data_IF_399396683671
#
_entry.id   IF_399396683671
#
_cell.length_a   1.000
_cell.length_b   1.000
_cell.length_c   1.000
_cell.angle_alpha   90.00
_cell.angle_beta   90.00
_cell.angle_gamma   90.00
#
_symmetry.space_group_name_H-M   'P 1'
#
loop_
_entity.id
_entity.type
_entity.pdbx_description
1 polymer ?
#
# COMPACT_ATOMS: atom_id res chain seq x y z
N UNK A 1 3.32 2.18 -40.28
CA UNK A 1 3.00 3.21 -39.32
C UNK A 1 4.30 3.56 -38.76
N UNK A 2 4.26 4.98 -38.46
CA UNK A 2 4.99 6.15 -37.70
C UNK A 2 4.50 5.70 -36.71
N UNK A 3 5.45 5.20 -35.27
CA UNK A 3 5.36 5.30 -33.77
C UNK A 3 4.84 6.49 -33.88
N UNK A 4 4.05 6.92 -33.22
CA UNK A 4 3.84 8.33 -32.92
C UNK A 4 4.87 8.53 -32.01
N UNK A 5 5.34 9.66 -32.09
CA UNK A 5 6.60 9.79 -30.70
C UNK A 5 5.89 10.87 -30.23
N UNK A 6 5.72 9.72 -28.98
CA UNK A 6 5.05 10.15 -27.49
C UNK A 6 5.86 11.18 -26.52
N UNK A 7 5.87 12.18 -26.22
CA UNK A 7 6.55 12.76 -25.40
C UNK A 7 7.50 12.16 -23.86
N UNK A 8 8.20 12.96 -24.39
CA UNK A 8 8.83 12.32 -22.56
C UNK A 8 8.06 12.56 -21.54
N UNK A 9 7.46 11.21 -20.87
CA UNK A 9 7.08 10.86 -19.57
C UNK A 9 7.35 11.04 -18.30
N UNK A 10 6.56 11.60 -17.49
CA UNK A 10 6.97 11.40 -16.01
C UNK A 10 7.23 10.03 -15.85
N UNK A 11 8.41 9.92 -14.85
CA UNK A 11 8.64 8.64 -14.13
C UNK A 11 6.85 7.88 -13.29
N UNK A 12 6.46 7.26 -13.32
CA UNK A 12 5.09 6.49 -12.92
C UNK A 12 4.82 6.51 -11.34
N UNK A 13 5.76 6.76 -10.53
CA UNK A 13 6.22 6.76 -9.54
C UNK A 13 5.52 8.29 -8.77
N UNK A 14 6.00 9.65 -9.85
CA UNK A 14 5.89 10.89 -9.53
C UNK A 14 4.52 10.83 -9.14
N UNK A 15 4.16 11.51 -8.28
CA UNK A 15 2.39 11.95 -7.73
C UNK A 15 2.00 13.25 -7.79
N UNK A 16 1.14 13.94 -8.86
CA UNK A 16 0.64 14.78 -8.98
C UNK A 16 -0.62 15.12 -8.40
N UNK A 17 -0.64 16.74 -7.69
CA UNK A 17 -1.49 17.33 -6.87
C UNK A 17 -1.54 18.56 -7.80
N UNK A 18 -3.06 18.31 -8.20
CA UNK A 18 -3.47 20.12 -8.85
C UNK A 18 -3.68 20.97 -7.55
N UNK A 19 -3.14 22.16 -7.84
CA UNK A 19 -3.60 23.56 -6.45
C UNK A 19 -5.00 23.68 -7.17
N UNK A 20 -4.86 24.69 -6.04
CA UNK A 20 -6.82 25.47 -5.88
C UNK A 20 -6.52 27.22 -7.37
N UNK A 21 -4.75 27.48 -7.13
CA UNK A 21 -4.28 28.47 -8.04
C UNK A 21 -3.84 28.10 -9.75
N UNK A 22 -4.37 26.73 -9.83
CA UNK A 22 -3.61 25.84 -11.09
C UNK A 22 -2.55 25.50 -11.47
N UNK A 23 -1.26 25.58 -10.16
CA UNK A 23 -0.43 25.19 -10.05
C UNK A 23 -0.48 23.35 -9.98
N UNK A 24 0.57 23.23 -10.28
CA UNK A 24 0.70 21.42 -9.52
C UNK A 24 1.92 21.51 -8.93
N UNK A 25 1.39 20.54 -7.97
CA UNK A 25 2.81 19.74 -7.11
C UNK A 25 3.02 18.07 -7.71
N UNK A 26 4.37 17.88 -8.05
CA UNK A 26 5.22 17.04 -8.33
C UNK A 26 5.67 16.08 -6.94
N UNK A 27 4.96 15.09 -6.65
CA UNK A 27 5.69 14.57 -5.44
C UNK A 27 6.72 13.40 -5.74
N UNK A 28 7.61 13.22 -5.56
CA UNK A 28 9.00 12.20 -5.95
C UNK A 28 9.18 11.30 -4.61
N UNK A 29 8.47 9.82 -4.38
CA UNK A 29 8.45 9.15 -3.11
C UNK A 29 9.79 8.67 -3.01
N UNK A 30 10.59 8.18 -4.37
CA UNK A 30 11.80 7.87 -4.29
C UNK A 30 13.02 8.40 -3.54
N UNK A 31 12.62 9.82 -4.10
CA UNK A 31 14.05 10.53 -3.28
C UNK A 31 13.02 11.89 -1.88
N UNK A 32 12.15 11.44 -1.78
CA UNK A 32 11.21 12.36 -0.90
C UNK A 32 11.39 13.44 -1.09
N UNK A 33 10.97 14.44 -2.35
CA UNK A 33 11.06 15.60 -3.20
C UNK A 33 9.78 15.97 -3.76
N UNK A 34 9.64 17.58 -3.08
CA UNK A 34 8.28 17.79 -4.09
C UNK A 34 8.82 19.31 -4.88
N UNK A 35 8.67 18.97 -5.99
CA UNK A 35 8.45 19.91 -7.49
C UNK A 35 7.22 20.43 -7.29
N UNK A 36 7.30 22.05 -7.26
CA UNK A 36 5.99 22.75 -7.72
C UNK A 36 6.30 23.31 -8.96
N UNK A 37 5.11 23.45 -9.59
CA UNK A 37 4.74 24.27 -10.90
C UNK A 37 4.08 25.22 -10.62
N UNK A 38 4.23 25.93 -11.36
CA UNK A 38 2.89 27.44 -11.12
C UNK A 38 2.06 26.55 -12.43
N UNK A 39 1.17 27.62 -12.49
CA UNK A 39 0.24 27.51 -13.47
C UNK A 39 0.23 27.33 -15.10
N UNK A 40 1.46 27.86 -15.08
CA UNK A 40 2.17 28.57 -16.64
C UNK A 40 3.29 26.77 -16.91
N UNK A 41 3.41 26.44 -15.96
CA UNK A 41 4.83 25.11 -15.90
C UNK A 41 3.93 24.01 -15.95
N UNK A 42 2.61 23.91 -15.55
CA UNK A 42 1.89 22.62 -15.30
C UNK A 42 0.95 22.42 -16.50
N UNK A 43 1.06 23.61 -17.55
CA UNK A 43 -0.14 23.56 -18.87
C UNK A 43 1.28 23.31 -19.83
N UNK A 44 2.47 24.10 -19.42
CA UNK A 44 3.60 23.18 -20.28
C UNK A 44 3.87 21.48 -20.15
N UNK A 45 4.14 21.14 -18.51
CA UNK A 45 3.87 19.63 -18.64
C UNK A 45 3.01 19.01 -19.51
N UNK A 46 1.51 19.38 -19.56
CA UNK A 46 0.65 19.34 -20.53
C UNK A 46 1.30 18.33 -22.11
N UNK A 47 1.68 19.89 -22.16
CA UNK A 47 2.17 19.90 -23.79
C UNK A 47 3.57 18.93 -24.17
N UNK A 48 4.01 19.16 -23.39
CA UNK A 48 5.83 18.41 -23.02
C UNK A 48 5.11 16.76 -23.31
N UNK A 49 4.35 16.12 -22.55
CA UNK A 49 3.69 14.99 -22.88
C UNK A 49 3.28 14.82 -23.86
N UNK A 50 2.46 15.28 -24.56
CA UNK A 50 1.54 15.52 -25.81
C UNK A 50 2.95 15.90 -27.13
N UNK A 51 4.27 15.85 -26.65
CA UNK A 51 5.07 15.94 -27.45
C UNK A 51 5.69 17.29 -28.10
N UNK A 52 5.04 18.17 -27.46
CA UNK A 52 5.57 19.32 -27.92
C UNK A 52 6.91 20.10 -27.39
N UNK A 53 7.30 20.81 -27.62
CA UNK A 53 8.72 21.46 -27.26
C UNK A 53 8.46 22.60 -25.87
N UNK A 54 8.40 22.01 -24.86
CA UNK A 54 9.44 22.70 -23.51
C UNK A 54 10.44 22.84 -23.04
N UNK A 55 11.39 23.21 -23.96
CA UNK A 55 12.88 23.29 -23.34
C UNK A 55 13.67 23.48 -22.03
N UNK A 56 12.89 24.57 -21.75
CA UNK A 56 13.21 24.80 -20.35
C UNK A 56 12.26 24.09 -18.83
N UNK A 57 11.00 23.74 -19.21
CA UNK A 57 10.72 22.60 -18.04
C UNK A 57 11.50 21.39 -18.23
N UNK A 58 11.44 20.63 -19.59
CA UNK A 58 12.14 19.10 -19.76
C UNK A 58 13.82 19.55 -19.15
N UNK A 59 14.61 20.37 -19.66
CA UNK A 59 15.54 20.21 -18.50
C UNK A 59 15.89 20.59 -16.97
N UNK A 60 14.36 21.34 -16.30
CA UNK A 60 14.31 21.60 -14.94
C UNK A 60 13.80 20.18 -14.65
N UNK A 61 12.93 19.27 -15.73
CA UNK A 61 12.54 17.83 -15.04
C UNK A 61 13.55 16.89 -14.60
N UNK A 62 13.95 16.75 -16.15
CA UNK A 62 15.80 15.93 -16.29
C UNK A 62 16.35 16.22 -15.28
N UNK A 63 17.19 17.37 -14.59
CA UNK A 63 18.01 17.83 -14.03
C UNK A 63 16.95 17.20 -12.39
N UNK A 64 16.18 17.46 -12.15
CA UNK A 64 15.42 16.71 -10.90
C UNK A 64 15.11 15.50 -10.95
N UNK A 65 15.32 15.34 -12.27
CA UNK A 65 15.35 13.14 -12.32
C UNK A 65 14.12 13.09 -12.66
N UNK A 66 12.75 13.82 -12.63
CA UNK A 66 11.34 13.05 -12.88
C UNK A 66 10.82 12.35 -13.99
N UNK A 67 11.57 12.80 -15.19
CA UNK A 67 11.42 12.03 -16.63
C UNK A 67 11.91 10.49 -16.84
N UNK A 68 11.24 9.96 -17.61
CA UNK A 68 11.54 8.31 -17.54
C UNK A 68 12.60 8.24 -18.52
N UNK A 69 13.68 7.83 -18.23
CA UNK A 69 14.99 7.52 -18.82
C UNK A 69 15.94 6.92 -18.19
N UNK A 70 17.22 6.56 -18.97
CA UNK A 70 18.15 6.11 -18.48
C UNK A 70 18.62 6.28 -16.82
N UNK A 71 18.91 7.51 -16.64
CA UNK A 71 19.46 7.91 -15.57
C UNK A 71 17.89 8.03 -14.34
N UNK A 72 17.46 7.63 -14.38
CA UNK A 72 15.99 7.74 -13.74
C UNK A 72 15.92 5.86 -13.43
N UNK A 73 16.24 5.12 -14.42
CA UNK A 73 16.40 3.91 -14.33
C UNK A 73 17.22 3.23 -13.41
N UNK A 74 18.39 4.24 -13.45
CA UNK A 74 19.64 3.86 -12.53
C UNK A 74 19.29 4.25 -10.82
N UNK A 75 18.69 5.88 -11.34
CA UNK A 75 17.98 6.30 -9.62
C UNK A 75 17.49 5.12 -8.84
N UNK A 76 16.11 4.40 -9.56
CA UNK A 76 15.45 3.56 -9.22
C UNK A 76 16.44 2.26 -8.21
N UNK A 77 17.07 1.66 -9.61
CA UNK A 77 18.23 0.53 -9.44
C UNK A 77 18.69 0.95 -7.75
N UNK A 78 19.45 2.28 -7.69
CA UNK A 78 20.81 2.43 -6.47
C UNK A 78 19.40 2.80 -5.26
N UNK A 79 18.41 3.44 -5.68
CA UNK A 79 17.21 3.83 -4.32
C UNK A 79 16.73 2.42 -4.22
N UNK A 80 16.43 1.88 -5.03
CA UNK A 80 16.04 0.12 -4.47
C UNK A 80 17.13 -0.47 -3.67
N UNK A 81 18.15 -0.74 -4.06
CA UNK A 81 19.37 -1.32 -3.73
C UNK A 81 19.76 -0.25 -2.22
N UNK A 82 20.13 0.68 -2.13
CA UNK A 82 19.91 1.90 -0.79
C UNK A 82 19.00 1.37 -0.31
N UNK A 83 17.82 1.61 -0.18
CA UNK A 83 16.78 1.23 1.04
C UNK A 83 16.93 -0.81 1.39
N UNK A 84 17.13 -1.60 0.25
CA UNK A 84 18.07 -2.91 0.76
C UNK A 84 18.98 -2.71 2.21
N UNK A 85 19.60 -2.16 2.49
CA UNK A 85 20.57 -1.71 3.39
C UNK A 85 20.15 -1.11 4.32
N UNK A 86 18.89 -0.33 4.47
CA UNK A 86 18.52 0.48 5.62
C UNK A 86 17.06 -0.63 6.44
N UNK A 87 18.01 -2.13 6.72
CA UNK A 87 16.83 -2.92 7.18
C UNK A 87 17.22 -2.61 8.78
N UNK A 88 16.17 -2.95 9.60
CA UNK A 88 16.09 -2.62 10.91
C UNK A 88 15.61 -4.19 11.14
N UNK A 89 17.17 -4.80 11.38
CA UNK A 89 17.54 -6.43 11.63
C UNK A 89 16.02 -7.05 12.26
N UNK A 90 15.27 -8.64 11.74
CA UNK A 90 14.38 -8.84 12.33
C UNK A 90 14.70 -9.35 13.89
N UNK A 91 14.16 -9.16 14.72
CA UNK A 91 14.39 -9.48 15.91
C UNK A 91 14.94 -10.60 15.98
N UNK A 92 15.93 -10.47 16.95
CA UNK A 92 17.40 -11.49 16.79
C UNK A 92 16.45 -13.10 16.85
N UNK A 93 16.48 -14.11 16.17
CA UNK A 93 16.24 -14.98 16.86
C UNK A 93 16.56 -16.04 17.98
N UNK A 94 15.54 -16.20 18.83
CA UNK A 94 15.72 -17.18 20.22
C UNK A 94 15.46 -16.34 21.37
N UNK A 95 14.64 -15.11 20.87
CA UNK A 95 13.85 -14.76 22.65
C UNK A 95 12.22 -15.24 22.00
N UNK A 96 11.80 -16.14 23.17
CA UNK A 96 10.16 -16.57 23.28
C UNK A 96 9.00 -15.27 23.04
N UNK A 97 8.43 -15.20 22.37
CA UNK A 97 7.15 -14.22 22.59
C UNK A 97 6.44 -14.37 23.63
N UNK A 98 6.75 -12.66 24.36
CA UNK A 98 5.79 -12.10 25.47
C UNK A 98 4.44 -13.14 25.53
N UNK A 99 3.93 -13.55 26.53
CA UNK A 99 2.48 -14.20 26.23
C UNK A 99 1.76 -13.24 25.95
N UNK A 100 1.06 -13.77 24.95
CA UNK A 100 -0.11 -13.61 24.51
C UNK A 100 -1.34 -13.11 25.29
N UNK A 101 -2.11 -12.03 25.57
CA UNK A 101 -3.11 -11.70 26.07
C UNK A 101 -4.23 -12.14 25.55
N UNK A 102 -5.63 -12.52 26.04
CA UNK A 102 -6.99 -12.65 24.98
C UNK A 102 -6.98 -12.13 24.38
N UNK A 103 -7.43 -11.88 23.03
CA UNK A 103 -7.80 -10.57 22.16
C UNK A 103 -8.99 -10.23 22.45
N UNK A 104 -9.25 -9.61 23.18
CA UNK A 104 -10.86 -9.17 23.30
C UNK A 104 -11.03 -7.38 22.48
N UNK A 105 -11.43 -7.86 21.53
CA UNK A 105 -11.32 -6.50 20.44
C UNK A 105 -12.80 -6.60 19.63
N UNK A 106 -13.57 -5.77 19.42
CA UNK A 106 -15.02 -5.56 18.55
C UNK A 106 -14.68 -6.17 17.16
N UNK A 107 -15.50 -6.96 16.73
CA UNK A 107 -15.62 -7.99 15.38
C UNK A 107 -14.38 -9.16 15.25
N UNK A 108 -13.47 -9.32 16.42
CA UNK A 108 -12.54 -10.40 15.99
C UNK A 108 -13.47 -11.22 16.68
N UNK A 109 -12.98 -12.55 15.43
CA UNK A 109 -13.39 -13.96 15.36
C UNK A 109 -12.79 -14.71 16.49
N UNK A 110 -13.85 -15.54 17.13
CA UNK A 110 -13.37 -16.27 18.37
C UNK A 110 -11.89 -17.12 18.31
N UNK A 111 -11.76 -17.76 17.17
CA UNK A 111 -10.36 -18.19 17.20
C UNK A 111 -9.32 -17.03 17.01
N UNK A 112 -9.27 -15.94 16.44
CA UNK A 112 -8.28 -14.94 17.05
C UNK A 112 -7.95 -14.40 18.23
N UNK A 113 -9.10 -14.48 19.42
CA UNK A 113 -9.25 -13.77 21.03
C UNK A 113 -8.48 -15.21 21.67
N UNK A 114 -7.97 -16.60 21.20
CA UNK A 114 -7.00 -17.29 21.46
C UNK A 114 -5.93 -17.05 21.65
N UNK A 115 -5.01 -16.49 22.78
CA UNK A 115 -3.55 -16.10 22.93
C UNK A 115 -2.87 -17.83 22.01
N UNK A 116 -2.86 -18.67 22.18
CA UNK A 116 -2.39 -19.97 21.26
C UNK A 116 -2.35 -19.64 20.15
N UNK A 117 -3.32 -19.45 19.26
CA UNK A 117 -2.91 -18.87 17.92
C UNK A 117 -2.27 -17.73 17.68
N UNK A 118 -2.21 -16.56 17.96
CA UNK A 118 -1.30 -15.33 18.34
C UNK A 118 -0.13 -16.16 18.43
N UNK A 119 0.36 -16.61 19.54
CA UNK A 119 1.88 -17.23 19.40
C UNK A 119 2.08 -17.90 18.59
N UNK A 120 1.54 -18.87 18.16
CA UNK A 120 1.84 -19.74 16.62
C UNK A 120 2.05 -18.59 15.45
N UNK A 121 1.45 -17.76 15.35
CA UNK A 121 1.71 -16.83 14.11
C UNK A 121 3.10 -16.01 14.30
N UNK A 122 3.45 -15.90 15.69
CA UNK A 122 4.14 -15.50 16.01
C UNK A 122 5.85 -15.80 15.79
N UNK A 123 5.57 -17.18 16.18
CA UNK A 123 6.28 -18.28 15.73
C UNK A 123 6.93 -18.49 14.23
N UNK A 124 5.70 -18.55 13.59
CA UNK A 124 5.78 -18.45 11.56
C UNK A 124 7.03 -17.09 11.75
N UNK A 125 6.46 -15.57 12.30
CA UNK A 125 6.83 -14.38 12.24
C UNK A 125 8.78 -14.58 12.18
N UNK A 126 8.82 -15.31 13.41
CA UNK A 126 10.66 -15.70 14.01
C UNK A 126 10.89 -16.65 13.37
N UNK A 127 10.64 -17.33 12.45
CA UNK A 127 10.84 -18.10 11.43
C UNK A 127 11.40 -17.70 9.92
N UNK A 128 10.94 -16.64 10.02
CA UNK A 128 11.41 -15.80 8.84
C UNK A 128 10.01 -15.28 7.97
N UNK A 129 8.83 -15.51 8.34
CA UNK A 129 7.83 -15.29 7.51
C UNK A 129 7.65 -13.15 8.12
N UNK A 130 7.54 -12.88 6.35
CA UNK A 130 8.10 -11.13 6.85
C UNK A 130 6.21 -11.09 6.63
N UNK A 131 5.42 -11.57 6.37
CA UNK A 131 3.93 -11.18 5.94
C UNK A 131 3.10 -12.25 6.34
N UNK A 132 2.43 -11.66 7.77
CA UNK A 132 1.54 -12.36 8.47
C UNK A 132 -0.39 -12.18 7.93
N UNK A 133 -0.57 -13.21 7.76
CA UNK A 133 -1.97 -14.02 7.10
C UNK A 133 -2.64 -14.19 7.93
N UNK A 134 -3.58 -13.79 8.81
CA UNK A 134 -4.33 -14.30 9.83
C UNK A 134 -6.10 -14.51 9.02
N UNK A 135 -6.16 -14.79 7.63
CA UNK A 135 -7.46 -15.53 7.40
C UNK A 135 -8.65 -15.08 8.13
N UNK A 136 -9.91 -15.07 8.26
CA UNK A 136 -11.24 -15.07 9.21
C UNK A 136 -11.18 -14.39 9.83
N UNK A 137 -10.10 -13.30 10.66
CA UNK A 137 -9.47 -12.43 11.47
C UNK A 137 -11.30 -11.84 12.00
N UNK A 138 -11.90 -11.02 11.23
CA UNK A 138 -12.94 -10.42 11.90
C UNK A 138 -13.75 -11.49 11.51
N UNK A 139 -14.94 -11.70 12.90
CA UNK A 139 -16.38 -12.59 12.57
C UNK A 139 -17.12 -12.63 11.08
N UNK A 140 -17.39 -13.22 10.51
CA UNK A 140 -18.25 -13.20 9.25
C UNK A 140 -19.57 -11.96 9.46
N UNK A 141 -20.32 -11.84 10.34
CA UNK A 141 -21.46 -10.51 10.76
C UNK A 141 -20.73 -9.29 10.54
N UNK A 142 -19.56 -8.84 11.48
CA UNK A 142 -19.22 -7.97 11.70
C UNK A 142 -18.62 -7.41 10.10
N UNK A 143 -17.77 -8.91 9.66
CA UNK A 143 -17.04 -8.23 7.90
C UNK A 143 -18.05 -7.66 7.32
N UNK A 144 -19.40 -8.52 7.22
CA UNK A 144 -20.35 -8.04 6.35
C UNK A 144 -20.95 -6.83 6.94
N UNK A 145 -21.09 -6.56 7.91
CA UNK A 145 -21.63 -5.04 7.89
C UNK A 145 -20.70 -3.75 7.78
N UNK A 146 -19.65 -4.26 8.04
CA UNK A 146 -18.15 -3.00 7.74
C UNK A 146 -17.82 -3.15 6.20
N UNK A 147 -18.20 -4.02 5.20
CA UNK A 147 -18.51 -4.67 3.85
C UNK A 147 -19.57 -3.60 3.05
N UNK A 148 -20.67 -3.17 3.66
CA UNK A 148 -21.70 -2.87 3.29
C UNK A 148 -21.66 -0.98 3.55
N UNK A 149 -21.17 -1.01 4.85
CA UNK A 149 -20.97 0.87 5.33
C UNK A 149 -19.66 1.25 4.17
N UNK A 150 -19.04 0.62 4.19
CA UNK A 150 -17.91 0.59 2.81
C UNK A 150 -18.51 1.29 1.71
N UNK A 151 -18.98 0.27 1.16
CA UNK A 151 -19.39 0.64 0.04
C UNK A 151 -20.27 1.95 -0.29
N UNK A 152 -21.31 2.28 1.29
CA UNK A 152 -21.53 3.59 0.90
C UNK A 152 -20.87 4.76 0.98
N UNK A 153 -19.57 4.48 0.88
CA UNK A 153 -18.48 5.73 1.16
C UNK A 153 -18.23 5.98 -0.54
N UNK A 154 -18.67 7.70 -0.57
CA UNK A 154 -18.18 7.99 -1.72
C UNK A 154 -16.30 8.16 -2.23
N UNK A 155 -16.61 6.99 -2.97
CA UNK A 155 -15.05 6.40 -3.96
C UNK A 155 -14.46 7.42 -4.75
N UNK A 156 -13.09 8.13 -4.89
CA UNK A 156 -13.16 9.33 -5.85
C UNK A 156 -11.83 8.13 -6.85
N UNK A 157 -12.12 8.32 -7.91
CA UNK A 157 -11.25 7.42 -9.19
C UNK A 157 -9.87 7.87 -9.04
N UNK A 158 -9.12 7.11 -8.92
CA UNK A 158 -7.23 7.37 -8.76
C UNK A 158 -6.60 6.38 -10.07
N UNK A 159 -6.33 7.32 -10.92
CA UNK A 159 -5.62 7.18 -11.86
C UNK A 159 -4.31 7.58 -12.05
N UNK A 160 -3.17 7.10 -11.93
CA UNK A 160 -1.53 6.96 -11.10
C UNK A 160 -1.10 5.72 -12.81
N UNK A 161 0.33 6.36 -13.31
CA UNK A 161 0.73 5.30 -13.50
C UNK A 161 1.29 3.96 -12.19
N UNK A 162 0.97 4.55 -11.01
CA UNK A 162 1.47 3.46 -10.26
C UNK A 162 0.09 2.80 -9.67
N UNK A 163 -0.90 3.33 -9.93
CA UNK A 163 -2.57 2.66 -8.98
C UNK A 163 -3.58 2.80 -9.90
N UNK A 164 -4.46 2.22 -10.60
CA UNK A 164 -5.60 2.07 -10.57
C UNK A 164 -6.93 1.99 -10.21
N UNK A 165 -7.33 2.56 -9.75
CA UNK A 165 -8.60 1.92 -8.08
C UNK A 165 -9.78 3.36 -8.15
N UNK A 166 -10.37 2.94 -7.35
CA UNK A 166 -11.23 4.32 -6.69
C UNK A 166 -10.99 3.53 -5.15
N UNK A 167 -11.01 5.09 -4.67
CA UNK A 167 -9.98 5.27 -3.21
C UNK A 167 -11.23 5.99 -2.09
N UNK A 168 -11.95 5.73 -1.01
CA UNK A 168 -11.51 6.68 -0.09
C UNK A 168 -10.62 6.53 0.81
N UNK A 169 -10.52 8.05 1.65
CA UNK A 169 -10.04 8.23 2.55
C UNK A 169 -10.84 7.87 3.43
N UNK A 170 -10.83 7.31 5.08
CA UNK A 170 -11.86 6.99 6.00
C UNK A 170 -10.89 7.74 7.08
N UNK A 171 -12.19 8.48 8.10
CA UNK A 171 -11.53 8.43 8.93
C UNK A 171 -13.01 7.45 10.53
N UNK A 172 -12.98 7.74 11.52
CA UNK A 172 -13.34 7.32 12.69
C UNK A 172 -15.18 7.36 12.28
N UNK A 173 -15.49 8.85 11.97
CA UNK A 173 -16.79 9.30 11.78
C UNK A 173 -18.04 8.52 11.08
N UNK A 174 -16.67 8.09 9.47
CA UNK A 174 -17.31 7.52 8.25
C UNK A 174 -17.27 6.25 8.98
N UNK A 175 -16.64 5.51 9.55
CA UNK A 175 -16.69 3.78 9.90
C UNK A 175 -15.93 3.81 11.65
N UNK A 176 -17.21 4.52 12.68
CA UNK A 176 -16.43 4.03 13.98
C UNK A 176 -16.60 2.67 14.09
N UNK A 177 -17.16 1.65 14.16
CA UNK A 177 -16.68 0.04 14.09
C UNK A 177 -15.16 -0.56 13.84
N UNK A 178 -14.62 -0.07 12.86
CA UNK A 178 -13.36 -0.42 12.20
C UNK A 178 -12.51 0.28 13.20
N UNK A 179 -12.81 1.63 13.67
CA UNK A 179 -11.33 2.52 14.68
C UNK A 179 -11.53 1.91 15.76
N UNK A 180 -12.96 1.12 16.27
CA UNK A 180 -12.79 0.65 17.61
C UNK A 180 -12.35 -0.54 17.61
N UNK A 181 -12.21 -1.42 16.10
CA UNK A 181 -11.49 -2.80 16.10
C UNK A 181 -10.04 -1.84 16.04
N UNK A 182 -9.64 -0.95 15.30
CA UNK A 182 -8.24 -0.79 15.65
C UNK A 182 -7.47 0.01 15.82
N UNK A 183 -8.06 0.38 17.09
CA UNK A 183 -7.78 1.45 18.33
C UNK A 183 -7.60 0.75 19.73
N UNK A 184 -8.41 -0.45 19.55
CA UNK A 184 -8.28 -1.22 20.59
C UNK A 184 -7.21 -1.61 21.34
N UNK A 185 -6.97 -1.44 22.22
CA UNK A 185 -5.00 -1.40 23.12
C UNK A 185 -4.48 -3.12 23.31
N UNK A 186 -5.61 -3.75 23.19
CA UNK A 186 -4.82 -5.28 22.63
C UNK A 186 -5.42 -5.48 21.65
N UNK A 187 -5.56 -5.19 20.65
CA UNK A 187 -5.05 -5.07 19.21
C UNK A 187 -3.71 -4.70 18.77
N UNK A 188 -3.83 -2.98 19.64
CA UNK A 188 -2.06 -2.52 18.78
C UNK A 188 -1.20 -3.53 19.84
N UNK A 189 -0.83 -3.38 20.50
CA UNK A 189 -0.11 -4.52 21.39
C UNK A 189 0.21 -5.57 20.67
N UNK A 190 -0.59 -6.37 20.27
CA UNK A 190 -1.00 -7.95 20.14
C UNK A 190 -0.11 -7.41 18.46
N UNK A 191 -0.56 -6.53 17.39
CA UNK A 191 -0.25 -6.26 16.46
C UNK A 191 2.08 -5.91 16.57
N UNK A 192 1.70 -5.20 17.77
CA UNK A 192 3.65 -4.47 17.64
C UNK A 192 4.21 -5.72 18.31
N UNK A 193 3.57 -6.40 19.03
CA UNK A 193 4.58 -7.81 19.36
C UNK A 193 4.48 -8.84 18.44
N UNK A 194 3.23 -9.11 16.85
CA UNK A 194 3.76 -9.90 16.47
C UNK A 194 4.47 -9.39 14.98
N UNK A 195 4.78 -7.89 14.93
CA UNK A 195 5.37 -7.75 14.32
C UNK A 195 7.06 -7.51 14.28
N UNK A 196 6.78 -6.94 15.86
CA UNK A 196 8.55 -6.82 16.02
C UNK A 196 8.67 -5.33 16.39
N UNK A 197 7.60 -4.43 16.30
CA UNK A 197 7.62 -2.87 16.07
C UNK A 197 7.00 -2.31 16.99
N UNK A 198 7.17 -1.04 17.51
CA UNK A 198 6.72 -0.10 18.18
C UNK A 198 5.28 0.70 17.14
N UNK A 199 4.35 0.21 17.21
CA UNK A 199 3.08 1.39 16.46
C UNK A 199 2.82 3.00 16.26
N UNK A 200 3.44 3.29 16.01
CA UNK A 200 3.25 4.79 15.51
C UNK A 200 1.62 5.51 16.29
N UNK A 201 1.42 6.09 16.81
CA UNK A 201 0.30 6.85 17.60
C UNK A 201 -1.01 7.48 16.89
N UNK A 202 -0.71 7.40 15.59
CA UNK A 202 -1.71 7.54 14.32
C UNK A 202 -2.09 6.81 13.27
N UNK A 203 -2.87 7.05 12.87
CA UNK A 203 -3.54 6.01 11.93
C UNK A 203 -4.44 6.30 10.36
N UNK A 204 -3.88 6.18 9.54
CA UNK A 204 -4.10 6.56 8.03
C UNK A 204 -4.12 5.26 7.38
N UNK A 205 -6.12 5.19 7.05
CA UNK A 205 -6.86 4.29 6.27
C UNK A 205 -7.50 4.97 5.56
N UNK A 206 -7.58 3.77 4.02
CA UNK A 206 -8.07 3.80 2.90
C UNK A 206 -8.76 3.18 2.92
N UNK A 207 -10.55 2.99 2.16
CA UNK A 207 -11.08 2.09 1.55
C UNK A 207 -10.86 2.23 -0.21
N UNK A 208 -10.54 1.04 -0.35
CA UNK A 208 -10.30 0.80 -2.19
C UNK A 208 -10.97 -0.12 -2.56
N UNK A 209 -11.74 0.07 -3.96
CA UNK A 209 -12.42 -0.16 -4.71
C UNK A 209 -11.76 -0.94 -6.35
N UNK A 210 -11.12 -2.26 -6.38
CA UNK A 210 -10.62 -2.34 -7.88
C UNK A 210 -11.71 -2.79 -8.33
N UNK A 211 -12.09 -2.66 -9.96
CA UNK A 211 -12.78 -3.66 -10.79
C UNK A 211 -11.86 -3.67 -11.61
N UNK A 212 -12.42 -4.76 -12.39
CA UNK A 212 -11.87 -5.67 -13.96
C UNK A 212 -10.40 -4.26 -14.87
N UNK A 213 -9.38 -4.55 -14.58
CA UNK A 213 -8.13 -4.12 -15.11
C UNK A 213 -7.07 -2.72 -14.26
N UNK A 214 -7.86 -2.99 -13.18
CA UNK A 214 -7.69 -2.32 -12.01
C UNK A 214 -6.10 -2.98 -11.50
N UNK A 215 -5.32 -2.24 -10.74
CA UNK A 215 -3.82 -2.78 -10.39
C UNK A 215 -3.43 -1.51 -9.35
N UNK A 216 -2.18 -1.91 -8.59
CA UNK A 216 -1.04 -1.20 -8.09
C UNK A 216 0.06 -1.41 -8.71
N UNK A 217 1.21 -0.94 -9.00
CA UNK A 217 1.94 -1.31 -9.48
C UNK A 217 3.29 -1.38 -8.17
N UNK A 218 4.61 -2.36 -9.00
CA UNK A 218 5.23 -2.51 -7.78
C UNK A 218 6.09 -1.39 -6.89
N UNK A 219 5.48 -1.44 -5.58
CA UNK A 219 6.06 -0.06 -4.13
C UNK A 219 6.73 -0.76 -3.04
N UNK A 220 7.34 -0.11 -2.05
CA UNK A 220 7.27 -0.56 -1.15
C UNK A 220 6.35 0.74 -0.45
N UNK A 221 5.80 0.24 1.08
CA UNK A 221 5.63 1.14 1.76
C UNK A 221 6.30 2.56 2.26
N UNK A 222 6.27 3.26 2.80
CA UNK A 222 6.81 4.63 3.08
C UNK A 222 7.87 3.87 4.51
N UNK A 223 8.70 4.78 5.26
CA UNK A 223 9.62 4.70 5.96
C UNK A 223 8.48 5.15 7.45
N UNK A 224 7.80 5.91 7.14
CA UNK A 224 6.92 6.80 8.20
C UNK A 224 6.75 5.87 8.70
N UNK A 225 6.12 4.61 7.99
CA UNK A 225 4.33 4.06 8.36
C UNK A 225 5.53 2.69 9.34
N UNK A 226 5.13 2.51 10.42
CA UNK A 226 5.62 1.32 11.35
C UNK A 226 4.72 0.35 11.13
N UNK A 227 3.86 -0.02 11.11
CA UNK A 227 3.01 -1.46 10.31
C UNK A 227 2.36 -0.85 9.26
N UNK A 228 1.88 -1.82 8.93
CA UNK A 228 0.99 -1.86 7.44
C UNK A 228 -0.22 -2.99 7.95
N UNK A 229 -1.49 -2.54 7.59
CA UNK A 229 -3.02 -3.99 7.26
C UNK A 229 -3.42 -3.95 5.97
N UNK A 230 -3.87 -4.81 5.62
CA UNK A 230 -5.24 -4.88 4.85
C UNK A 230 -6.16 -5.74 5.22
N UNK A 231 -7.34 -5.57 5.25
CA UNK A 231 -8.35 -6.04 5.48
C UNK A 231 -9.24 -6.71 4.06
N UNK A 232 -9.54 -7.72 4.07
CA UNK A 232 -10.49 -8.63 2.74
C UNK A 232 -11.86 -8.10 3.35
N UNK A 233 -12.77 -7.39 2.19
CA UNK A 233 -13.96 -7.38 2.19
C UNK A 233 -15.34 -7.91 1.27
N UNK A 234 -14.50 -8.12 -0.12
CA UNK A 234 -14.96 -9.61 -0.78
C UNK A 234 -14.59 -11.05 -0.51
N UNK A 235 -16.53 -11.98 -0.52
CA UNK A 235 -16.72 -12.90 -0.16
C UNK A 235 -16.51 -13.69 -1.33
N UNK A 236 -16.37 -15.13 -1.27
CA UNK A 236 -16.10 -15.30 -2.88
C UNK A 236 -14.77 -15.12 -3.65
N UNK A 237 -13.45 -14.60 -3.15
CA UNK A 237 -12.96 -13.41 -4.06
C UNK A 237 -12.01 -15.43 -4.24
N UNK A 238 -11.44 -15.45 -5.49
CA UNK A 238 -10.57 -16.40 -5.82
C UNK A 238 -9.17 -15.91 -6.23
N UNK A 239 -8.22 -16.43 -6.20
CA UNK A 239 -6.89 -15.92 -7.29
C UNK A 239 -7.17 -16.02 -8.83
N UNK A 240 -8.48 -16.56 -9.21
CA UNK A 240 -8.87 -16.88 -10.75
C UNK A 240 -9.13 -15.48 -11.17
N UNK A 241 -9.84 -14.69 -10.29
CA UNK A 241 -10.28 -13.24 -10.30
C UNK A 241 -9.18 -12.10 -10.08
N UNK A 242 -8.24 -12.53 -9.83
CA UNK A 242 -6.95 -11.51 -9.78
C UNK A 242 -6.88 -10.73 -8.44
N UNK A 243 -6.32 -9.67 -8.58
CA UNK A 243 -6.61 -8.63 -7.63
C UNK A 243 -5.30 -9.30 -6.38
N UNK A 244 -4.58 -9.85 -5.74
CA UNK A 244 -4.17 -10.32 -4.64
C UNK A 244 -3.03 -9.43 -4.80
N UNK A 245 -2.77 -9.10 -3.47
CA UNK A 245 -1.66 -8.70 -3.11
C UNK A 245 -0.28 -9.62 -3.06
N UNK A 246 0.69 -9.29 -3.75
CA UNK A 246 1.78 -10.02 -4.08
C UNK A 246 3.28 -9.08 -3.72
N UNK A 247 3.75 -10.24 -3.11
CA UNK A 247 5.13 -9.80 -2.05
C UNK A 247 6.27 -10.58 -2.97
N UNK A 248 7.39 -9.96 -2.88
CA UNK A 248 8.36 -10.44 -3.70
C UNK A 248 9.74 -9.37 -3.72
N UNK A 249 10.54 -9.93 -4.39
CA UNK A 249 11.51 -8.86 -5.15
C UNK A 249 11.47 -8.16 -6.40
N UNK A 250 11.20 -6.65 -6.57
CA UNK A 250 11.10 -6.29 -7.54
C UNK A 250 12.27 -6.61 -8.59
N UNK A 251 11.80 -6.85 -9.99
CA UNK A 251 12.86 -6.64 -10.89
C UNK A 251 12.04 -5.80 -12.27
N UNK A 252 13.31 -5.55 -13.50
CA UNK A 252 12.98 -4.59 -14.27
C UNK A 252 11.79 -4.66 -14.50
N UNK A 253 10.94 -5.96 -15.09
CA UNK A 253 10.06 -6.31 -15.56
C UNK A 253 8.57 -6.39 -14.58
N UNK A 254 9.01 -6.12 -13.25
CA UNK A 254 7.90 -6.05 -12.59
C UNK A 254 8.23 -6.60 -10.67
N UNK A 255 7.73 -7.93 -10.72
CA UNK A 255 7.94 -8.62 -9.02
C UNK A 255 8.05 -9.74 -9.24
N UNK A 256 9.23 -10.57 -9.12
CA UNK A 256 9.52 -11.37 -8.80
C UNK A 256 8.58 -12.07 -7.49
N UNK A 257 7.42 -13.06 -7.58
CA UNK A 257 6.58 -13.23 -6.68
C UNK A 257 7.06 -14.37 -5.31
N UNK A 258 6.88 -13.63 -3.99
CA UNK A 258 7.48 -15.01 -3.40
C UNK A 258 6.00 -15.47 -2.76
N UNK A 259 5.16 -14.46 -2.48
CA UNK A 259 3.83 -14.78 -1.69
C UNK A 259 3.15 -14.41 -2.17
N UNK A 260 1.77 -14.41 -2.02
CA UNK A 260 0.49 -13.64 -2.23
C UNK A 260 -0.70 -13.89 -1.34
N UNK A 261 -1.26 -12.54 -1.10
CA UNK A 261 -2.19 -12.67 -0.28
C UNK A 261 -4.01 -12.56 -1.11
N UNK A 262 -4.43 -13.40 -0.74
CA UNK A 262 -5.78 -12.70 -1.25
C UNK A 262 -7.14 -12.50 -0.45
N UNK A 263 -7.97 -11.61 -0.56
CA UNK A 263 -8.17 -10.32 0.17
C UNK A 263 -9.47 -10.89 0.30
N UNK A 264 -9.95 -12.22 0.92
CA UNK A 264 -10.84 -12.79 1.24
C UNK A 264 -11.92 -11.92 2.90
N UNK A 265 -13.14 -11.72 2.64
CA UNK A 265 -14.18 -11.16 3.23
C UNK A 265 -13.62 -11.94 4.99
N UNK A 266 -12.78 -11.21 5.95
CA UNK A 266 -12.67 -11.00 7.07
C UNK A 266 -11.21 -11.57 6.87
N UNK A 267 -10.36 -11.67 5.97
CA UNK A 267 -8.95 -11.98 6.41
C UNK A 267 -7.91 -10.38 6.30
N UNK A 268 -7.30 -10.51 7.74
CA UNK A 268 -6.20 -9.40 7.53
C UNK A 268 -4.75 -10.16 7.27
N UNK A 269 -4.12 -9.05 6.44
CA UNK A 269 -2.58 -9.03 6.44
C UNK A 269 -2.24 -8.04 6.82
N UNK A 270 -0.99 -8.63 7.88
CA UNK A 270 -0.53 -7.75 8.66
C UNK A 270 1.38 -7.92 7.93
N UNK A 271 1.89 -6.58 7.74
CA UNK A 271 3.14 -6.68 7.94
C UNK A 271 3.97 -4.94 8.42
N UNK A 272 5.48 -5.59 8.62
CA UNK A 272 5.77 -4.13 9.18
C UNK A 272 7.04 -3.74 7.23
N UNK A 273 6.64 -2.59 7.27
CA UNK A 273 7.27 -1.81 5.99
C UNK A 273 9.03 -1.83 6.42
N UNK A 274 9.43 -2.65 5.57
CA UNK A 274 10.64 -2.79 5.27
C UNK A 274 11.60 -2.57 3.88
N UNK A 275 12.64 -3.02 3.53
CA UNK A 275 13.46 -2.89 2.46
C UNK A 275 13.08 -4.42 1.60
N UNK A 276 12.44 -5.56 2.48
CA UNK A 276 11.98 -6.72 1.84
C UNK A 276 10.36 -6.87 1.01
N UNK A 277 9.69 -5.67 2.10
CA UNK A 277 8.19 -5.60 1.82
C UNK A 277 7.87 -5.21 0.46
N UNK A 278 8.55 -5.06 -0.54
CA UNK A 278 8.09 -5.15 -1.74
C UNK A 278 6.73 -5.89 -2.26
N UNK A 279 5.28 -4.91 -2.81
CA UNK A 279 4.57 -5.81 -3.20
C UNK A 279 4.09 -4.82 -4.22
N UNK A 280 2.82 -5.32 -4.67
CA UNK A 280 1.75 -5.23 -5.86
C UNK A 280 0.26 -5.13 -5.66
N UNK A 281 -0.58 -4.88 -5.68
CA UNK A 281 -1.92 -5.68 -6.30
C UNK A 281 -2.03 -5.96 -7.67
N UNK A 282 -1.81 -7.40 -7.86
CA UNK A 282 -1.88 -7.96 -9.31
C UNK A 282 -3.42 -7.06 -9.94
N UNK A 283 -3.05 -6.99 -11.27
CA UNK A 283 -4.49 -7.06 -12.08
C UNK A 283 -5.73 -7.41 -11.51
N UNK A 284 -6.74 -6.58 -11.45
CA UNK A 284 -8.31 -7.62 -11.37
C UNK A 284 -8.71 -8.14 -12.90
N UNK A 285 -9.42 -9.66 -13.18
CA UNK A 285 -9.58 -10.30 -13.96
C UNK A 285 -10.73 -9.99 -13.94
N UNK A 286 -11.42 -9.87 -13.30
CA UNK A 286 -13.53 -9.68 -13.32
C UNK A 286 -13.76 -9.79 -11.76
N UNK A 287 -15.28 -8.83 -11.59
CA UNK A 287 -15.38 -8.78 -10.39
C UNK A 287 -15.29 -7.02 -9.72
N UNK A 288 -15.56 -6.85 -8.69
CA UNK A 288 -15.11 -6.14 -7.92
C UNK A 288 -14.36 -6.48 -6.31
N UNK A 289 -12.85 -5.81 -6.31
CA UNK A 289 -12.31 -6.28 -5.11
C UNK A 289 -12.22 -5.30 -4.39
N UNK A 290 -12.77 -5.44 -2.92
CA UNK A 290 -12.86 -4.17 -1.94
C UNK A 290 -12.31 -5.22 -0.69
N UNK A 291 -11.39 -4.17 -0.39
CA UNK A 291 -10.65 -3.92 0.91
C UNK A 291 -10.28 -2.50 1.46
N UNK A 292 -9.80 -2.77 3.00
CA UNK A 292 -9.58 -0.95 3.97
C UNK A 292 -7.91 -1.76 3.54
N UNK A 293 -7.33 -0.82 3.85
CA UNK A 293 -5.80 -0.53 3.94
C UNK A 293 -5.44 0.21 4.71
N UNK A 294 -4.59 0.34 5.80
CA UNK A 294 -4.09 1.37 6.44
C UNK A 294 -2.58 1.38 7.32
N UNK A 295 -2.08 2.33 7.53
CA UNK A 295 -1.08 2.38 8.30
C UNK A 295 -0.51 3.10 9.53
N UNK A 296 0.24 2.43 10.55
CA UNK A 296 0.21 3.19 11.79
C UNK A 296 1.40 4.24 11.04
N UNK A 297 1.67 5.46 11.42
CA UNK A 297 2.52 6.46 11.50
C UNK A 297 3.14 7.03 12.39
N UNK A 298 4.85 6.46 12.34
CA UNK A 298 5.87 7.28 13.56
C UNK A 298 5.36 8.71 13.74
#
# INVERSE_FOLDING_TARGET
>A
MRDEATGPALRPEVLRFPRPDGGLDLVDPVCDRLLRLDAEEAKGLERLEEGEPEPALRARLETALLLEGPAAQLLRREWYRGRTHRVVPPPAPGEPAPPFAPLDAPGVASRWRDPEALRRLAEERRAGREVLVLRGFCAPTWTSALADAVRRLPLERLETPLVRAARARVDRDALPELFDLLEAPGLARTVSALLGVSLGPRLEVNAWRLGPGDAMGVHPDGPEYSATFSLGLTRDWTAELGGAIAFGEPTDDGLAVRERFCPHAGDLCLFAPSARSWHAVERVASGERWSITGWWTR
#
